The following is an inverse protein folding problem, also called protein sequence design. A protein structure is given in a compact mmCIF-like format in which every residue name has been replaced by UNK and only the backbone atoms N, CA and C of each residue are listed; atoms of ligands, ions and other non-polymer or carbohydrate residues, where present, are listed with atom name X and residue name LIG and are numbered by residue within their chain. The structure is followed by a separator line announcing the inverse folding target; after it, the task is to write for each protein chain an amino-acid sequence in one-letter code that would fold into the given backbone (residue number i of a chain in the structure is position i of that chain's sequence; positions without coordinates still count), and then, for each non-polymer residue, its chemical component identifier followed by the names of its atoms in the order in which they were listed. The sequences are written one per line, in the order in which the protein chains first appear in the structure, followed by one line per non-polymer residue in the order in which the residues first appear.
data_IF_713226792399
#
_entry.id   IF_713226792399
#
_cell.length_a   1.000
_cell.length_b   1.000
_cell.length_c   1.000
_cell.angle_alpha   90.00
_cell.angle_beta   90.00
_cell.angle_gamma   90.00
#
_symmetry.space_group_name_H-M   'P 1'
#
loop_
_entity.id
_entity.type
_entity.pdbx_description
1 polymer ?
#
# COMPACT_ATOMS: atom_id res chain seq x y z
N UNK A 1 3.45 -14.94 -2.79
CA UNK A 1 2.97 -15.50 -3.10
C UNK A 1 2.40 -15.44 -4.60
N UNK A 2 2.89 -16.79 -5.62
CA UNK A 2 2.82 -16.61 -6.90
C UNK A 2 0.78 -16.65 -7.17
N UNK A 3 0.25 -16.36 -7.61
CA UNK A 3 -1.03 -16.62 -8.39
C UNK A 3 -1.16 -17.16 -9.68
N UNK A 4 -1.18 -18.65 -9.49
CA UNK A 4 -1.66 -19.05 -11.01
C UNK A 4 -2.50 -18.37 -12.04
N UNK A 5 -3.94 -17.29 -11.47
CA UNK A 5 -4.97 -16.52 -12.17
C UNK A 5 -5.07 -15.39 -11.79
N UNK A 6 -4.80 -14.36 -12.36
CA UNK A 6 -5.82 -12.83 -12.04
C UNK A 6 -6.53 -12.83 -12.61
N UNK A 7 -7.79 -12.64 -11.68
CA UNK A 7 -9.06 -12.37 -12.13
C UNK A 7 -9.53 -11.08 -12.11
N UNK A 8 -9.34 -10.42 -13.58
CA UNK A 8 -9.83 -8.78 -13.69
C UNK A 8 -11.41 -8.66 -13.22
N UNK A 9 -12.13 -9.63 -13.56
CA UNK A 9 -13.66 -9.85 -13.08
C UNK A 9 -14.17 -10.55 -11.75
N UNK A 10 -14.87 -10.42 -11.02
CA UNK A 10 -15.63 -10.91 -10.20
C UNK A 10 -15.24 -9.97 -8.73
N UNK A 11 -15.06 -11.10 -7.58
CA UNK A 11 -14.71 -10.84 -6.47
C UNK A 11 -14.18 -11.62 -5.57
N UNK A 12 -13.31 -11.27 -4.89
CA UNK A 12 -12.80 -12.40 -3.58
C UNK A 12 -14.20 -12.62 -2.51
N UNK A 13 -14.21 -13.88 -2.45
CA UNK A 13 -14.80 -14.30 -0.78
C UNK A 13 -13.66 -14.67 0.02
N UNK A 14 -14.12 -13.80 1.49
CA UNK A 14 -12.53 -14.19 1.98
C UNK A 14 -13.72 -15.47 3.66
N UNK A 15 -14.75 -14.93 3.78
CA UNK A 15 -15.90 -15.40 4.60
C UNK A 15 -16.68 -16.38 4.33
N UNK A 16 -16.86 -17.46 4.86
CA UNK A 16 -18.67 -18.05 4.22
C UNK A 16 -19.46 -17.15 4.60
N UNK A 17 -19.52 -17.14 5.82
CA UNK A 17 -20.73 -16.42 6.66
C UNK A 17 -20.58 -14.81 6.17
N UNK A 18 -21.80 -14.19 5.70
CA UNK A 18 -21.95 -13.18 5.18
C UNK A 18 -22.21 -11.97 5.87
N UNK A 19 -22.16 -11.96 7.64
CA UNK A 19 -21.82 -10.93 8.47
C UNK A 19 -20.34 -10.75 8.28
N UNK A 20 -19.69 -11.79 8.10
CA UNK A 20 -18.37 -11.38 8.63
C UNK A 20 -17.55 -11.05 7.06
N UNK A 21 -17.86 -12.00 5.78
CA UNK A 21 -18.06 -11.03 4.58
C UNK A 21 -18.33 -10.06 4.23
N UNK A 22 -19.22 -9.53 4.94
CA UNK A 22 -19.92 -8.21 4.81
C UNK A 22 -18.60 -7.05 5.39
N UNK A 23 -18.39 -7.12 6.60
CA UNK A 23 -17.21 -6.55 7.14
C UNK A 23 -15.28 -6.98 6.49
N UNK A 24 -15.39 -7.24 5.08
CA UNK A 24 -14.28 -6.93 4.42
C UNK A 24 -14.54 -6.36 3.74
N UNK A 25 -15.36 -5.63 3.67
CA UNK A 25 -15.87 -4.34 2.59
C UNK A 25 -15.38 -2.89 3.26
N UNK A 26 -14.69 -1.92 2.31
CA UNK A 26 -14.28 -0.47 2.40
C UNK A 26 -14.73 0.37 1.31
N UNK A 27 -14.68 1.45 1.40
CA UNK A 27 -14.63 2.48 0.43
C UNK A 27 -13.94 3.48 1.31
N UNK A 28 -13.67 4.69 0.16
CA UNK A 28 -12.67 5.80 0.32
C UNK A 28 -13.12 6.60 1.17
N UNK A 29 -14.64 6.78 0.76
CA UNK A 29 -16.12 7.90 1.36
C UNK A 29 -16.23 7.70 3.12
N UNK A 30 -15.90 6.04 2.82
CA UNK A 30 -16.65 5.77 4.39
C UNK A 30 -15.16 5.97 5.92
N UNK A 31 -14.19 5.44 4.87
CA UNK A 31 -12.21 5.37 5.40
C UNK A 31 -12.59 7.18 5.85
N UNK A 32 -12.66 8.09 4.70
CA UNK A 32 -12.05 9.27 5.00
C UNK A 32 -13.05 9.94 6.21
N UNK A 33 -14.76 9.63 6.04
CA UNK A 33 -15.09 10.04 6.91
C UNK A 33 -15.17 9.23 8.47
N UNK A 34 -14.90 8.38 9.01
CA UNK A 34 -14.31 7.66 10.00
C UNK A 34 -12.92 8.65 10.21
N UNK A 35 -11.82 8.43 9.97
CA UNK A 35 -10.81 9.05 10.36
C UNK A 35 -10.35 9.94 10.45
N UNK A 36 -10.85 11.37 9.36
CA UNK A 36 -10.47 12.50 9.23
C UNK A 36 -11.17 13.20 10.75
N UNK A 37 -12.09 12.72 10.91
CA UNK A 37 -12.44 14.07 12.35
C UNK A 37 -11.71 13.47 13.48
N UNK A 38 -11.25 11.72 13.12
CA UNK A 38 -10.19 11.89 14.84
C UNK A 38 -9.11 11.88 14.18
N UNK A 39 -8.38 12.52 13.28
CA UNK A 39 -6.64 12.79 13.14
C UNK A 39 -6.92 13.98 13.67
N UNK A 40 -8.18 15.29 13.23
CA UNK A 40 -8.47 16.45 13.61
C UNK A 40 -8.57 16.80 15.30
N UNK A 41 -9.36 15.38 16.03
CA UNK A 41 -9.57 15.74 17.17
C UNK A 41 -8.20 15.31 18.05
N UNK A 42 -7.29 14.38 17.62
CA UNK A 42 -6.01 13.72 18.39
C UNK A 42 -4.94 14.84 18.22
N UNK A 43 -4.93 15.57 16.88
CA UNK A 43 -4.19 17.00 16.85
C UNK A 43 -4.42 18.12 17.25
N UNK A 44 -5.63 18.52 17.56
CA UNK A 44 -6.36 19.57 18.51
C UNK A 44 -6.15 19.09 20.06
N UNK A 45 -6.11 18.20 20.19
CA UNK A 45 -6.32 17.51 22.06
C UNK A 45 -4.96 17.87 22.32
N UNK A 46 -3.60 17.44 21.17
CA UNK A 46 -2.51 17.35 22.13
C UNK A 46 -2.05 19.19 21.74
N UNK A 47 -2.50 19.63 21.19
CA UNK A 47 -1.99 21.10 21.23
C UNK A 47 -2.53 22.35 22.27
N UNK A 48 -4.24 21.86 22.84
CA UNK A 48 -4.72 22.23 23.54
C UNK A 48 -4.29 21.67 25.59
N UNK A 49 -3.90 20.18 25.08
CA UNK A 49 -3.50 19.71 26.84
C UNK A 49 -2.13 19.67 26.89
N UNK A 50 -1.02 19.92 25.88
CA UNK A 50 0.41 19.58 26.14
C UNK A 50 1.32 20.48 25.49
N UNK A 51 0.44 21.79 25.49
CA UNK A 51 1.26 23.54 25.27
C UNK A 51 2.47 23.06 24.29
N UNK A 52 2.20 22.09 23.03
CA UNK A 52 2.75 21.84 21.91
C UNK A 52 3.31 23.51 21.33
N UNK A 53 4.56 23.49 20.94
CA UNK A 53 4.62 24.85 19.52
C UNK A 53 4.05 24.43 18.55
N UNK A 54 3.23 24.77 17.91
CA UNK A 54 2.46 24.43 16.37
C UNK A 54 3.76 24.46 15.52
N UNK A 55 4.62 25.25 15.43
CA UNK A 55 5.78 25.24 14.66
C UNK A 55 6.46 23.14 14.86
N UNK A 56 6.64 22.81 15.60
CA UNK A 56 7.10 21.21 16.54
C UNK A 56 5.57 20.84 15.70
N UNK A 57 4.73 20.92 16.43
CA UNK A 57 3.55 20.31 15.47
C UNK A 57 3.49 19.36 14.00
N UNK A 58 3.55 20.75 13.72
CA UNK A 58 3.87 20.91 12.26
C UNK A 58 4.80 19.83 11.88
N UNK A 59 6.47 20.07 12.35
CA UNK A 59 7.09 19.64 11.94
C UNK A 59 7.40 17.94 12.32
N UNK A 60 6.26 17.41 13.19
CA UNK A 60 6.49 16.07 13.78
C UNK A 60 5.15 15.51 12.52
N UNK A 61 3.67 16.52 12.40
CA UNK A 61 2.99 15.66 11.49
C UNK A 61 3.16 15.61 9.73
N UNK A 62 4.01 16.28 9.59
CA UNK A 62 4.81 16.11 8.25
C UNK A 62 5.62 15.35 8.36
N UNK A 63 6.76 15.01 9.22
CA UNK A 63 7.62 13.76 9.26
C UNK A 63 7.14 12.74 9.41
N UNK A 64 5.98 13.02 10.00
CA UNK A 64 5.13 11.09 10.30
C UNK A 64 4.12 10.98 9.06
N UNK A 65 4.24 12.10 8.30
CA UNK A 65 3.74 11.63 6.63
C UNK A 65 4.88 11.47 5.26
N UNK A 66 6.14 11.61 5.82
CA UNK A 66 6.95 11.39 4.92
C UNK A 66 7.76 9.82 5.36
N UNK A 67 7.36 9.66 7.19
CA UNK A 67 7.86 8.26 7.40
C UNK A 67 6.71 7.02 7.21
N UNK A 68 5.55 7.26 6.68
CA UNK A 68 4.51 6.77 6.32
C UNK A 68 4.82 5.92 5.03
N UNK A 69 5.50 6.76 4.07
CA UNK A 69 6.13 6.63 2.67
C UNK A 69 7.13 5.59 2.83
N UNK A 70 8.16 5.69 4.20
CA UNK A 70 8.71 4.62 4.16
C UNK A 70 7.98 3.05 4.62
N UNK A 71 7.62 3.38 5.45
CA UNK A 71 6.36 2.01 6.74
C UNK A 71 5.78 1.56 4.91
N UNK A 72 4.79 2.62 3.86
CA UNK A 72 4.35 1.66 3.16
C UNK A 72 5.10 0.63 2.12
N UNK A 73 6.90 1.23 2.38
CA UNK A 73 6.90 0.27 1.38
C UNK A 73 7.95 -1.03 2.03
N UNK A 74 7.88 -0.81 2.97
CA UNK A 74 8.34 -1.61 4.00
C UNK A 74 7.32 -2.92 4.14
N UNK A 75 6.35 -2.45 4.89
CA UNK A 75 5.06 -2.93 4.71
C UNK A 75 4.40 -3.71 3.67
N UNK A 76 4.13 -3.00 2.48
CA UNK A 76 3.85 -4.01 1.12
C UNK A 76 5.14 -4.73 0.70
N UNK A 77 6.33 -4.89 0.22
CA UNK A 77 7.36 -5.82 0.77
C UNK A 77 7.50 -6.59 1.64
N UNK A 78 7.30 -6.85 2.77
CA UNK A 78 7.67 -8.02 3.79
C UNK A 78 6.53 -8.04 4.85
N UNK A 79 5.43 -7.44 4.59
CA UNK A 79 3.92 -7.76 5.32
C UNK A 79 3.04 -8.37 4.22
N UNK A 80 2.77 -7.49 3.29
CA UNK A 80 1.74 -7.73 2.09
C UNK A 80 2.04 -8.96 1.23
N UNK A 81 3.48 -8.80 0.85
CA UNK A 81 3.82 -10.49 0.63
C UNK A 81 4.86 -11.17 1.45
N UNK A 82 4.10 -11.65 2.36
CA UNK A 82 4.70 -12.08 3.30
C UNK A 82 4.54 -13.69 2.92
N UNK A 83 5.85 -14.46 2.24
CA UNK A 83 6.20 -15.83 2.05
C UNK A 83 6.42 -16.76 3.63
N UNK A 84 5.49 -17.55 4.01
CA UNK A 84 5.60 -18.52 4.48
C UNK A 84 4.97 -19.94 4.30
N UNK A 85 5.44 -20.92 4.93
CA UNK A 85 5.01 -22.43 5.12
C UNK A 85 3.76 -22.45 5.84
N UNK A 86 3.91 -21.98 6.73
CA UNK A 86 2.38 -21.70 7.59
C UNK A 86 1.41 -21.06 7.81
N UNK A 87 0.37 -22.47 7.49
CA UNK A 87 -1.13 -21.56 6.47
C UNK A 87 -2.01 -20.68 7.27
N UNK A 88 -1.92 -20.58 8.47
CA UNK A 88 -2.36 -19.01 8.99
C UNK A 88 -1.69 -17.84 8.67
N UNK A 89 -0.16 -17.96 8.35
CA UNK A 89 0.48 -16.68 8.05
C UNK A 89 0.02 -16.43 6.65
N UNK A 90 0.51 -17.48 5.94
CA UNK A 90 -0.58 -17.30 4.10
C UNK A 90 -1.69 -17.21 4.31
N UNK A 91 -2.53 -17.44 5.35
CA UNK A 91 -3.94 -17.10 5.07
C UNK A 91 -4.42 -15.45 5.46
N UNK A 92 -3.24 -15.03 6.42
CA UNK A 92 -3.69 -13.91 6.93
C UNK A 92 -2.91 -12.94 5.94
N UNK A 93 -1.37 -13.77 5.09
CA UNK A 93 -1.26 -12.19 3.99
C UNK A 93 -2.35 -12.09 3.13
N UNK A 94 -2.95 -13.40 2.55
CA UNK A 94 -4.01 -12.98 1.65
C UNK A 94 -5.39 -12.39 1.79
N UNK A 95 -5.55 -12.27 3.31
CA UNK A 95 -6.70 -11.52 3.52
C UNK A 95 -5.75 -10.35 3.69
N UNK A 96 -5.10 -9.54 3.76
CA UNK A 96 -4.50 -8.37 4.02
C UNK A 96 -4.17 -8.15 2.35
N UNK A 97 -3.44 -8.61 1.53
CA UNK A 97 -3.16 -8.49 0.39
C UNK A 97 -2.99 -9.16 -1.10
N UNK A 98 -3.27 -10.69 -0.87
CA UNK A 98 -3.16 -11.37 -1.54
C UNK A 98 -4.32 -11.83 -2.16
N UNK A 99 -5.61 -11.17 -1.69
CA UNK A 99 -6.87 -10.72 -2.44
C UNK A 99 -7.12 -10.22 -3.30
N UNK A 100 -6.39 -8.76 -3.09
CA UNK A 100 -6.48 -7.85 -4.05
C UNK A 100 -5.36 -8.53 -5.10
N UNK A 101 -4.11 -8.90 -5.16
CA UNK A 101 -3.38 -9.33 -6.20
C UNK A 101 -4.24 -10.31 -7.12
N UNK A 102 -4.88 -11.51 -6.58
CA UNK A 102 -5.78 -12.10 -7.56
C UNK A 102 -7.08 -11.38 -7.80
N UNK A 103 -7.47 -10.28 -7.13
CA UNK A 103 -8.87 -9.44 -7.81
C UNK A 103 -8.35 -8.44 -7.61
N UNK A 104 -7.33 -7.52 -8.49
CA UNK A 104 -6.99 -6.12 -8.72
C UNK A 104 -7.94 -5.38 -8.97
N UNK A 105 -9.34 -5.57 -9.30
CA UNK A 105 -10.40 -5.04 -9.77
C UNK A 105 -11.31 -4.98 -8.98
N UNK A 106 -11.11 -5.34 -8.02
CA UNK A 106 -12.75 -5.43 -6.64
C UNK A 106 -12.30 -3.98 -6.05
N UNK A 107 -13.16 -3.41 -6.22
CA UNK A 107 -13.29 -1.96 -5.79
C UNK A 107 -13.91 -1.90 -3.91
N UNK A 108 -14.46 -2.92 -3.78
CA UNK A 108 -14.73 -2.83 -2.50
C UNK A 108 -13.40 -3.68 -1.43
N UNK A 109 -12.43 -4.40 -2.36
CA UNK A 109 -11.38 -4.78 -1.32
C UNK A 109 -10.08 -3.46 -1.13
N UNK A 110 -10.04 -2.56 -1.78
CA UNK A 110 -8.84 -1.55 -2.43
C UNK A 110 -8.78 -0.67 -0.94
N UNK A 111 -9.48 -0.29 -0.20
CA UNK A 111 -9.79 0.63 1.11
C UNK A 111 -9.88 -0.76 2.05
N UNK A 112 -8.90 -0.69 3.28
CA UNK A 112 -8.96 -1.19 4.52
C UNK A 112 -10.66 -1.30 5.06
N UNK A 113 -11.13 -2.10 5.64
CA UNK A 113 -13.06 -1.96 5.77
C UNK A 113 -12.53 -1.21 7.68
N UNK A 114 -13.17 -0.74 8.02
CA UNK A 114 -13.01 0.08 8.95
C UNK A 114 -13.34 -0.55 10.22
N UNK A 115 -13.83 -1.38 10.53
CA UNK A 115 -13.39 -2.65 12.00
C UNK A 115 -11.81 -2.66 11.87
N UNK A 116 -11.28 -3.67 10.94
CA UNK A 116 -9.97 -3.89 11.32
C UNK A 116 -9.29 -2.92 11.00
N UNK A 117 -9.22 -1.13 10.48
CA UNK A 117 -9.03 -0.56 10.66
C UNK A 117 -8.95 0.46 11.59
N UNK A 118 -10.07 0.57 12.69
CA UNK A 118 -10.29 1.09 13.39
C UNK A 118 -9.32 0.65 14.83
N UNK A 119 -9.25 -0.51 14.55
CA UNK A 119 -8.34 -1.74 15.48
C UNK A 119 -7.03 -1.03 15.61
N UNK A 120 -6.97 -1.39 13.77
CA UNK A 120 -4.84 -0.97 13.81
C UNK A 120 -4.73 0.40 14.04
N UNK A 121 -5.76 1.28 13.82
CA UNK A 121 -5.02 2.97 13.95
C UNK A 121 -5.14 2.90 15.31
N UNK A 122 -6.28 2.01 16.63
CA UNK A 122 -6.13 2.36 17.51
C UNK A 122 -4.82 2.25 18.42
N UNK A 123 -4.31 0.73 18.11
CA UNK A 123 -3.21 -0.26 18.46
C UNK A 123 -1.98 0.96 18.12
N UNK A 124 -1.50 1.23 17.12
CA UNK A 124 -0.85 2.10 16.34
C UNK A 124 -0.71 3.04 17.15
N UNK A 125 -1.83 3.90 17.50
CA UNK A 125 -1.50 5.39 18.84
C UNK A 125 -1.14 4.80 19.65
N UNK A 126 -1.82 3.92 20.47
CA UNK A 126 -1.46 3.43 21.38
C UNK A 126 0.31 3.18 21.46
N UNK A 127 1.07 2.48 20.60
CA UNK A 127 1.65 2.04 20.72
C UNK A 127 2.94 3.53 20.58
N UNK A 128 1.98 4.34 19.75
CA UNK A 128 3.03 6.04 19.16
C UNK A 128 3.42 6.57 20.72
N UNK A 129 1.84 6.50 21.22
CA UNK A 129 1.99 7.35 23.00
C UNK A 129 2.82 6.54 23.66
N UNK A 130 3.35 5.04 23.66
CA UNK A 130 4.19 4.38 24.44
C UNK A 130 5.35 4.75 24.27
N UNK A 131 6.00 5.15 22.95
CA UNK A 131 7.55 5.64 22.58
C UNK A 131 7.53 6.96 22.89
N UNK A 132 6.68 7.82 21.96
CA UNK A 132 6.90 9.24 21.89
C UNK A 132 6.03 10.24 22.67
N UNK A 133 5.34 9.77 23.96
CA UNK A 133 4.37 10.31 24.42
C UNK A 133 3.77 11.60 23.86
N UNK A 134 3.45 12.94 24.45
CA UNK A 134 2.61 13.95 24.13
C UNK A 134 2.94 14.08 22.13
N UNK A 135 4.44 13.78 21.63
CA UNK A 135 4.11 14.22 20.45
C UNK A 135 3.57 13.05 19.54
N UNK A 136 3.21 11.44 20.01
CA UNK A 136 2.48 11.14 19.43
C UNK A 136 0.49 11.81 18.79
N UNK A 137 0.07 12.70 19.49
CA UNK A 137 -0.75 13.36 18.84
C UNK A 137 -0.57 14.07 17.69
N UNK A 138 0.67 14.52 17.27
CA UNK A 138 1.15 14.97 16.35
C UNK A 138 1.71 14.38 15.16
N UNK A 139 2.41 12.93 15.75
CA UNK A 139 2.85 11.45 14.76
C UNK A 139 1.48 10.99 14.41
N UNK A 140 0.43 10.56 14.87
CA UNK A 140 -0.13 9.53 14.73
C UNK A 140 -1.21 10.49 13.98
N UNK A 141 -1.47 11.01 13.62
CA UNK A 141 -2.66 12.20 12.91
C UNK A 141 -1.57 12.22 11.47
N UNK A 142 -0.38 12.61 11.13
CA UNK A 142 0.21 12.38 10.01
C UNK A 142 0.56 11.19 9.02
N UNK A 143 0.73 10.55 10.69
CA UNK A 143 1.39 8.75 9.39
C UNK A 143 -0.16 8.15 9.51
N UNK A 144 -1.27 8.24 9.93
CA UNK A 144 -2.49 8.06 9.20
C UNK A 144 -3.62 8.58 7.74
N UNK A 145 -2.98 10.09 7.90
CA UNK A 145 -3.00 10.51 6.95
C UNK A 145 -2.25 10.20 5.84
N UNK A 146 -1.04 9.93 6.17
CA UNK A 146 -0.32 9.15 5.00
C UNK A 146 -0.37 8.04 4.46
N UNK A 147 -1.21 7.09 5.48
CA UNK A 147 -1.66 5.73 5.02
C UNK A 147 -3.33 5.93 4.35
N UNK A 148 -4.30 7.47 4.47
CA UNK A 148 -5.53 7.23 4.04
C UNK A 148 -4.82 7.94 2.15
N UNK A 149 -3.93 8.53 2.32
CA UNK A 149 -3.82 9.24 0.68
C UNK A 149 -2.92 8.14 0.07
N UNK A 150 -1.72 6.78 0.38
CA UNK A 150 -1.73 6.19 -0.17
C UNK A 150 -3.07 5.22 -0.23
N UNK A 151 -3.84 4.80 0.23
CA UNK A 151 -4.87 4.05 0.34
C UNK A 151 -5.99 4.62 -1.15
N UNK A 152 -6.02 5.97 -0.86
CA UNK A 152 -6.59 6.72 -2.05
C UNK A 152 -5.63 6.67 -3.67
N UNK A 153 -4.25 6.76 -3.07
CA UNK A 153 -3.85 6.60 -4.91
C UNK A 153 -4.18 5.30 -5.05
N UNK A 154 -3.87 3.92 -4.16
CA UNK A 154 -4.16 3.01 -4.98
C UNK A 154 -5.57 2.05 -5.57
N UNK A 155 -6.20 2.89 -4.73
CA UNK A 155 -7.81 2.78 -5.12
C UNK A 155 -8.09 3.48 -6.87
N UNK A 156 -7.13 4.44 -6.66
CA UNK A 156 -7.39 5.59 -8.16
C UNK A 156 -6.63 4.59 -8.97
N UNK A 157 -5.31 4.23 -8.67
CA UNK A 157 -4.24 3.48 -9.57
C UNK A 157 -5.25 2.24 -10.31
N UNK A 158 -6.18 1.21 -9.34
CA UNK A 158 -7.09 0.38 -10.10
C UNK A 158 -8.56 0.85 -10.29
N UNK A 159 -8.64 2.06 -10.02
CA UNK A 159 -9.83 2.37 -10.98
C UNK A 159 -10.19 3.26 -12.01
N UNK A 160 -9.41 4.03 -12.21
CA UNK A 160 -9.32 5.12 -13.30
C UNK A 160 -8.13 5.01 -13.86
N UNK A 161 -7.49 5.75 -15.06
CA UNK A 161 -6.63 6.32 -16.19
C UNK A 161 -5.97 7.43 -14.60
N UNK A 162 -4.52 7.79 -14.95
CA UNK A 162 -3.72 8.27 -14.37
C UNK A 162 -4.58 10.21 -14.68
N UNK A 163 -4.65 10.37 -13.68
CA UNK A 163 -5.08 11.73 -13.86
C UNK A 163 -4.90 13.33 -14.48
N UNK A 164 -3.25 12.94 -14.15
CA UNK A 164 -2.01 14.14 -14.99
C UNK A 164 -1.37 12.77 -15.41
N UNK A 165 -0.28 13.48 -16.36
CA UNK A 165 0.46 12.81 -16.95
C UNK A 165 1.86 12.58 -16.25
N UNK A 166 2.16 13.64 -15.37
CA UNK A 166 3.07 12.87 -14.10
C UNK A 166 2.66 12.00 -13.37
N UNK A 167 1.64 11.72 -13.29
CA UNK A 167 1.44 10.08 -12.39
C UNK A 167 1.65 9.03 -13.35
N UNK A 168 1.69 8.91 -13.95
CA UNK A 168 1.76 7.77 -15.46
C UNK A 168 2.74 6.85 -14.65
N UNK A 169 3.68 7.30 -13.90
CA UNK A 169 5.02 5.90 -13.78
C UNK A 169 4.65 5.58 -12.45
N UNK A 170 3.60 5.88 -11.22
CA UNK A 170 3.14 5.15 -10.61
C UNK A 170 2.52 4.17 -10.81
N UNK A 171 1.15 4.96 -12.28
CA UNK A 171 0.51 3.76 -12.45
C UNK A 171 0.85 2.48 -12.96
N UNK A 172 2.27 2.56 -13.62
CA UNK A 172 3.27 1.30 -14.64
C UNK A 172 3.67 0.90 -13.97
N UNK A 173 4.04 1.37 -12.66
CA UNK A 173 4.96 0.54 -11.53
C UNK A 173 4.39 -0.21 -11.18
N UNK A 174 2.93 0.19 -10.43
CA UNK A 174 1.82 -0.64 -9.64
C UNK A 174 1.64 -1.75 -10.93
N UNK A 175 1.42 -1.26 -11.91
CA UNK A 175 0.45 -2.63 -12.86
C UNK A 175 1.43 -3.53 -13.51
N UNK A 176 2.95 -3.00 -13.09
CA UNK A 176 3.74 -3.96 -13.30
C UNK A 176 4.15 -4.62 -12.11
N UNK A 177 3.87 -4.67 -11.16
CA UNK A 177 4.17 -5.05 -9.61
C UNK A 177 2.96 -6.64 -9.83
N UNK A 178 1.82 -5.73 -10.34
CA UNK A 178 0.19 -7.19 -10.34
C UNK A 178 0.85 -7.75 -11.13
N UNK A 179 0.91 -7.43 -12.19
CA UNK A 179 1.12 -8.25 -13.95
C UNK A 179 2.10 -8.93 -14.31
N UNK A 180 3.35 -8.34 -14.16
CA UNK A 180 4.54 -8.81 -14.26
C UNK A 180 5.25 -9.49 -13.19
N UNK A 181 5.79 -8.51 -12.10
CA UNK A 181 6.78 -9.41 -11.11
C UNK A 181 5.93 -8.67 -9.73
N UNK A 182 5.51 -9.82 -8.89
CA UNK A 182 5.48 -9.12 -7.90
C UNK A 182 6.13 -8.77 -6.90
N UNK A 183 7.84 -9.03 -7.24
CA UNK A 183 9.06 -8.76 -6.28
C UNK A 183 9.52 -7.42 -6.84
N UNK A 184 9.06 -6.53 -7.59
CA UNK A 184 9.17 -5.53 -8.07
C UNK A 184 8.35 -4.64 -7.61
N UNK A 185 8.65 -3.03 -7.64
CA UNK A 185 7.73 -1.90 -7.70
C UNK A 185 6.68 -1.93 -6.81
N UNK A 186 7.25 -1.81 -5.72
CA UNK A 186 6.15 -1.64 -4.03
C UNK A 186 5.55 -0.97 -3.76
N UNK A 187 6.50 0.41 -4.40
CA UNK A 187 5.95 1.97 -4.25
C UNK A 187 4.79 1.82 -4.79
N UNK A 188 3.31 2.59 -4.26
CA UNK A 188 2.44 2.84 -4.36
C UNK A 188 2.17 4.35 -4.54
N UNK A 189 2.43 4.96 -3.45
CA UNK A 189 2.30 6.64 -3.29
C UNK A 189 3.78 7.26 -3.98
N UNK A 190 4.45 6.57 -3.77
CA UNK A 190 6.10 6.75 -4.73
C UNK A 190 6.61 5.79 -5.17
N UNK A 191 7.83 6.13 -6.05
CA UNK A 191 8.54 5.30 -6.62
C UNK A 191 9.85 5.35 -5.83
N UNK A 192 10.27 6.36 -5.01
CA UNK A 192 10.94 6.44 -4.48
C UNK A 192 12.30 4.94 -3.46
N UNK A 193 11.57 4.57 -2.37
CA UNK A 193 12.33 3.92 -1.98
C UNK A 193 12.12 2.67 -2.68
N UNK A 194 11.41 2.18 -4.34
CA UNK A 194 12.10 1.15 -4.68
C UNK A 194 13.74 1.36 -5.32
N UNK A 195 13.25 2.98 -5.74
CA UNK A 195 15.21 3.36 -6.36
C UNK A 195 16.03 3.48 -5.34
N UNK A 196 15.64 3.29 -3.85
CA UNK A 196 16.79 3.40 -2.92
C UNK A 196 17.39 2.07 -2.68
N UNK A 197 15.92 1.06 -2.73
CA UNK A 197 16.34 -0.56 -2.54
C UNK A 197 16.00 -1.16 -3.97
N UNK A 198 16.88 -0.60 -4.36
CA UNK A 198 16.57 -1.60 -5.95
C UNK A 198 15.47 -2.18 -6.03
N UNK A 199 14.47 -2.13 -5.82
CA UNK A 199 13.10 -2.84 -6.44
C UNK A 199 12.41 -2.39 -8.01
N UNK A 200 12.99 -1.49 -8.46
CA UNK A 200 12.24 -0.87 -9.37
C UNK A 200 12.39 -1.58 -10.49
N UNK A 201 11.36 -1.38 -11.39
CA UNK A 201 11.54 -2.25 -13.21
C UNK A 201 12.23 -1.30 -13.90
N UNK A 202 13.35 -2.05 -14.35
CA UNK A 202 14.13 -1.51 -15.61
C UNK A 202 13.69 -1.89 -16.60
N UNK A 203 13.15 -1.41 -17.42
CA UNK A 203 12.34 -1.64 -18.47
C UNK A 203 13.39 -1.52 -20.16
N UNK A 204 14.43 -0.59 -19.61
CA UNK A 204 15.50 -0.54 -20.62
C UNK A 204 15.84 -1.98 -21.11
N UNK A 205 16.61 -2.18 -19.73
CA UNK A 205 17.70 -3.47 -19.70
C UNK A 205 16.86 -4.83 -20.23
N UNK A 206 15.43 -4.87 -19.64
CA UNK A 206 15.19 -6.04 -20.12
C UNK A 206 14.81 -6.09 -21.64
N UNK A 207 14.46 -4.86 -22.50
CA UNK A 207 14.55 -4.92 -23.86
C UNK A 207 15.97 -4.95 -24.71
N UNK A 208 16.61 -4.54 -24.17
CA UNK A 208 18.43 -5.08 -24.28
C UNK A 208 18.64 -6.51 -24.24
N UNK A 209 18.24 -7.19 -23.20
CA UNK A 209 18.28 -8.60 -22.72
C UNK A 209 17.27 -9.39 -23.74
N UNK A 210 16.15 -8.83 -24.01
CA UNK A 210 15.26 -9.85 -24.74
C UNK A 210 15.75 -9.56 -26.27
N UNK A 211 16.47 -8.24 -27.15
CA UNK A 211 16.82 -8.23 -28.01
C UNK A 211 17.79 -8.88 -28.17
N UNK A 212 19.03 -9.21 -26.93
CA UNK A 212 20.55 -10.15 -27.23
C UNK A 212 20.29 -11.37 -27.28
N UNK A 213 19.00 -11.93 -26.54
CA UNK A 213 18.64 -13.62 -26.45
C UNK A 213 18.02 -13.90 -28.31
N UNK A 214 17.15 -13.10 -28.88
CA UNK A 214 16.99 -12.85 -30.36
C UNK A 214 18.08 -13.19 -31.10
N UNK A 215 19.21 -12.38 -31.14
CA UNK A 215 19.76 -12.14 -31.49
C UNK A 215 20.82 -13.34 -31.48
N UNK A 216 21.39 -13.90 -30.49
CA UNK A 216 21.86 -15.62 -30.22
C UNK A 216 20.67 -16.53 -30.52
N UNK A 217 20.01 -16.26 -30.64
CA UNK A 217 18.80 -17.64 -31.27
C UNK A 217 19.42 -17.65 -32.94
N UNK A 218 18.95 -16.55 -33.74
CA UNK A 218 18.71 -15.99 -34.95
C UNK A 218 20.51 -17.04 -35.12
N UNK A 219 21.73 -16.36 -34.46
CA UNK A 219 23.07 -16.74 -35.13
C UNK A 219 23.34 -18.32 -34.66
N UNK A 220 23.15 -18.82 -33.77
CA UNK A 220 22.63 -20.32 -33.54
C UNK A 220 21.83 -21.58 -34.52
N UNK A 221 21.01 -20.98 -35.20
CA UNK A 221 20.29 -21.11 -36.46
C UNK A 221 20.72 -21.23 -37.70
N UNK A 222 21.93 -19.97 -37.89
CA UNK A 222 22.75 -19.99 -39.17
C UNK A 222 23.78 -20.54 -39.43
N UNK A 223 24.26 -21.45 -38.02
CA UNK A 223 25.46 -22.12 -37.95
C UNK A 223 25.10 -23.71 -38.31
N UNK A 224 24.42 -24.12 -38.38
CA UNK A 224 23.56 -25.57 -38.84
C UNK A 224 23.67 -25.72 -40.06
#
# INVERSE_FOLDING_TARGET
MKFDKINNKGQAQLFENKFLEALTKGSPQLSWGIHLPILIFCFYYGYKNYQMPLGTMFMVFFGAIFFWTFFEYIAHRYIFHLISENPKLQRFAYIMHGNHHHYPRDRQRLFMPPVPSLIIVAALFGIFYLVMREYAFAFYPGFVLGWLMYASMHYMIHAMAPPFKFMKPLWRNHHLHHYKDETLGFGVSNTFWDKVFGTMFDLKKEKEDKETVSYTHLRAHETL
#
